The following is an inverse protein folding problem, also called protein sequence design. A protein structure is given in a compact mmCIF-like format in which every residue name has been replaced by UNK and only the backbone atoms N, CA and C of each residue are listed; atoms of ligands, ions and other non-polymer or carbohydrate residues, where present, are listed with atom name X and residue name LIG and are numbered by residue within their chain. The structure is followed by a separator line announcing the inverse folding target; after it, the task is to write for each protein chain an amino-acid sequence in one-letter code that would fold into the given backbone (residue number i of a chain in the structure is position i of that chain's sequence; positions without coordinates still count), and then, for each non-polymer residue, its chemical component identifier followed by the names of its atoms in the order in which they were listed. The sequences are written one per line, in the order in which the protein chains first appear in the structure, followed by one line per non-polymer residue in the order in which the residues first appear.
data_IF_423733225018
#
_entry.id   IF_423733225018
#
_cell.length_a   1.000
_cell.length_b   1.000
_cell.length_c   1.000
_cell.angle_alpha   90.00
_cell.angle_beta   90.00
_cell.angle_gamma   90.00
#
_symmetry.space_group_name_H-M   'P 1'
#
loop_
_entity.id
_entity.type
_entity.pdbx_description
1 polymer ?
#
# COMPACT_ATOMS: atom_id res chain seq x y z
N UNK A 1 -2.31 36.18 -6.31
CA UNK A 1 -1.25 36.20 -5.16
C UNK A 1 -0.45 35.55 -4.90
N UNK A 2 1.09 35.39 -4.52
CA UNK A 2 1.77 34.65 -5.07
C UNK A 2 2.02 34.06 -3.88
N UNK A 3 2.62 32.48 -3.82
CA UNK A 3 2.11 31.76 -2.41
C UNK A 3 3.89 31.72 -2.81
N UNK A 4 4.86 32.14 -1.92
CA UNK A 4 5.37 31.70 -1.96
C UNK A 4 6.81 30.43 -2.01
N UNK A 5 7.46 30.20 -2.55
CA UNK A 5 8.78 29.25 -2.43
C UNK A 5 9.51 29.55 -1.11
N UNK A 6 9.20 28.33 0.11
CA UNK A 6 9.70 28.63 1.04
C UNK A 6 10.87 27.08 1.11
N UNK A 7 10.86 26.21 0.33
CA UNK A 7 10.70 24.72 0.38
C UNK A 7 12.37 24.15 -0.55
N UNK A 8 12.35 25.12 -1.27
CA UNK A 8 13.68 24.82 -2.16
C UNK A 8 14.57 26.02 -2.61
N UNK A 9 15.78 25.48 -2.09
CA UNK A 9 17.01 25.62 -2.48
C UNK A 9 18.20 25.08 -1.29
N UNK A 10 18.26 23.74 -1.67
CA UNK A 10 19.91 23.74 -1.81
C UNK A 10 20.63 23.32 -3.48
N UNK A 11 20.66 24.74 -4.25
CA UNK A 11 21.80 23.93 -5.64
C UNK A 11 23.21 24.26 -4.96
N UNK A 12 23.75 23.59 -4.83
CA UNK A 12 25.38 23.58 -4.96
C UNK A 12 26.14 23.73 -6.43
N UNK A 13 27.15 24.26 -6.64
CA UNK A 13 27.31 24.50 -7.79
C UNK A 13 28.33 23.68 -8.41
N UNK A 14 28.32 23.30 -9.65
CA UNK A 14 29.25 23.07 -10.92
C UNK A 14 30.38 22.31 -10.38
N UNK A 15 30.66 21.48 -10.63
CA UNK A 15 31.96 21.38 -11.62
C UNK A 15 32.07 20.46 -13.07
N UNK A 16 32.22 20.62 -13.91
CA UNK A 16 32.58 20.25 -15.48
C UNK A 16 33.35 18.71 -15.26
N UNK A 17 32.57 17.72 -15.81
CA UNK A 17 33.28 16.35 -16.07
C UNK A 17 32.87 15.76 -16.92
N UNK A 18 33.33 15.91 -18.29
CA UNK A 18 33.28 14.48 -19.32
C UNK A 18 32.40 13.62 -19.21
N UNK A 19 31.85 13.26 -19.93
CA UNK A 19 30.52 11.36 -19.60
C UNK A 19 31.94 10.51 -20.16
N UNK A 20 32.26 9.53 -19.77
CA UNK A 20 32.59 8.41 -20.28
C UNK A 20 32.23 7.94 -21.53
N UNK A 21 31.64 7.31 -22.20
CA UNK A 21 30.74 7.12 -23.21
C UNK A 21 31.13 5.07 -23.01
N UNK A 22 29.39 5.35 -22.69
CA UNK A 22 28.75 3.92 -22.13
C UNK A 22 29.31 2.83 -23.41
N UNK A 23 29.72 1.88 -22.39
CA UNK A 23 29.73 0.23 -23.24
C UNK A 23 28.51 -0.45 -22.98
N UNK A 24 28.02 -1.09 -24.13
CA UNK A 24 26.77 -1.72 -24.40
C UNK A 24 26.57 -3.10 -23.54
N UNK A 25 25.90 -2.84 -22.24
CA UNK A 25 25.69 -4.11 -21.67
C UNK A 25 25.48 -4.77 -22.38
N UNK A 26 25.15 -6.58 -21.93
CA UNK A 26 25.38 -7.71 -22.15
C UNK A 26 23.50 -7.49 -22.35
N UNK A 27 23.01 -8.08 -23.29
CA UNK A 27 21.32 -8.64 -23.25
C UNK A 27 21.46 -9.69 -22.43
N UNK A 28 21.16 -9.87 -21.18
CA UNK A 28 20.51 -11.22 -20.69
C UNK A 28 19.07 -10.67 -20.63
N UNK A 29 18.20 -11.60 -20.76
CA UNK A 29 16.99 -11.42 -20.75
C UNK A 29 16.43 -11.83 -19.24
N UNK A 30 15.36 -10.95 -18.92
CA UNK A 30 15.34 -10.47 -17.79
C UNK A 30 14.43 -11.81 -17.50
N UNK A 31 15.33 -12.68 -16.09
CA UNK A 31 14.75 -14.02 -15.52
C UNK A 31 13.77 -13.08 -14.84
N UNK A 32 12.31 -14.08 -14.88
CA UNK A 32 11.21 -13.68 -14.40
C UNK A 32 10.90 -13.50 -13.18
N UNK A 33 10.91 -12.57 -12.30
CA UNK A 33 11.07 -12.85 -10.78
C UNK A 33 9.72 -13.65 -10.32
N UNK A 34 9.60 -14.75 -9.67
CA UNK A 34 8.68 -15.49 -9.29
C UNK A 34 7.32 -14.88 -8.89
N UNK A 35 6.81 -14.67 -9.19
CA UNK A 35 5.70 -14.37 -9.07
C UNK A 35 4.86 -15.03 -7.81
N UNK A 36 4.71 -14.09 -6.40
CA UNK A 36 4.17 -14.47 -5.26
C UNK A 36 2.62 -15.16 -5.60
N UNK A 37 2.05 -16.21 -6.04
CA UNK A 37 1.12 -16.77 -6.48
C UNK A 37 1.08 -17.21 -4.86
N UNK A 38 -0.28 -17.25 -3.55
CA UNK A 38 -0.44 -18.11 -3.26
C UNK A 38 -0.49 -18.89 -3.55
N UNK A 39 0.74 -20.50 -3.56
CA UNK A 39 0.08 -21.58 -3.18
C UNK A 39 -0.72 -21.93 -2.27
N UNK A 40 -1.96 -22.35 -2.57
CA UNK A 40 -2.71 -23.04 -1.18
C UNK A 40 -2.13 -24.34 -0.67
N UNK A 41 -1.74 -23.58 0.61
CA UNK A 41 -0.90 -25.05 1.80
C UNK A 41 -1.93 -26.17 1.81
N UNK A 42 -1.67 -27.32 1.93
CA UNK A 42 -2.54 -28.06 2.79
C UNK A 42 -1.65 -29.22 2.79
N UNK A 43 -2.35 -30.28 4.05
CA UNK A 43 -1.89 -31.51 4.15
C UNK A 43 -0.49 -32.04 2.79
N UNK A 44 0.24 -32.57 3.31
CA UNK A 44 1.52 -32.83 2.10
C UNK A 44 2.28 -31.80 0.97
N UNK A 45 1.54 -30.91 1.21
CA UNK A 45 2.75 -29.57 0.51
C UNK A 45 3.88 -29.80 1.51
N UNK A 46 4.72 -29.17 0.25
CA UNK A 46 6.14 -28.89 0.26
C UNK A 46 7.04 -27.92 0.44
N UNK A 47 8.11 -27.25 1.11
CA UNK A 47 8.54 -26.38 0.33
C UNK A 47 8.99 -25.79 1.48
N UNK A 48 9.46 -24.15 0.68
CA UNK A 48 9.78 -22.90 1.34
C UNK A 48 8.78 -22.39 1.92
N UNK A 49 7.37 -22.20 1.12
CA UNK A 49 6.36 -21.97 1.37
C UNK A 49 5.96 -22.06 2.73
N UNK A 50 5.83 -23.72 2.94
CA UNK A 50 5.58 -24.58 4.63
C UNK A 50 5.91 -23.76 5.73
N UNK A 51 7.55 -24.04 5.08
CA UNK A 51 8.67 -23.53 6.15
C UNK A 51 8.23 -21.95 6.87
N UNK A 52 7.68 -21.34 5.56
CA UNK A 52 7.46 -19.84 6.26
C UNK A 52 6.29 -19.75 6.82
N UNK A 53 4.98 -20.76 6.25
CA UNK A 53 3.86 -20.94 7.34
C UNK A 53 4.26 -21.27 8.62
N UNK A 54 4.88 -22.62 8.56
CA UNK A 54 5.38 -23.03 10.08
C UNK A 54 5.71 -21.81 10.92
N UNK A 55 6.79 -21.17 10.21
CA UNK A 55 7.46 -20.51 10.99
C UNK A 55 6.51 -19.10 12.13
N UNK A 56 5.90 -18.48 11.10
CA UNK A 56 4.56 -17.87 11.18
C UNK A 56 3.97 -18.69 12.46
N UNK A 57 3.27 -19.96 12.36
CA UNK A 57 2.53 -20.21 13.09
C UNK A 57 2.82 -20.22 14.60
N UNK A 58 4.43 -20.64 14.66
CA UNK A 58 5.12 -20.89 15.48
C UNK A 58 5.24 -19.52 16.29
N UNK A 59 5.34 -18.29 15.58
CA UNK A 59 5.55 -16.88 16.35
C UNK A 59 4.44 -16.23 16.79
N UNK A 60 3.19 -17.15 16.44
CA UNK A 60 2.04 -16.27 16.93
C UNK A 60 1.61 -17.29 18.06
N UNK A 61 1.88 -18.52 18.41
CA UNK A 61 2.13 -19.06 19.48
C UNK A 61 0.71 -20.53 19.02
N UNK A 62 0.58 -20.41 17.87
CA UNK A 62 -0.20 -21.37 17.12
C UNK A 62 0.22 -22.69 16.77
N UNK A 63 1.82 -23.19 16.82
CA UNK A 63 2.41 -24.49 16.97
C UNK A 63 3.47 -24.21 17.53
N UNK A 64 3.70 -25.27 18.13
CA UNK A 64 4.97 -25.39 19.12
C UNK A 64 6.04 -26.44 18.74
N UNK A 65 5.66 -27.11 17.66
CA UNK A 65 7.02 -27.92 16.76
C UNK A 65 8.18 -27.04 16.16
N UNK A 66 8.78 -28.31 15.82
CA UNK A 66 9.98 -27.69 14.86
C UNK A 66 9.86 -27.06 13.54
N UNK A 67 10.48 -26.11 13.06
CA UNK A 67 10.10 -25.78 11.83
C UNK A 67 10.26 -26.94 11.05
N UNK A 68 9.50 -27.26 10.25
CA UNK A 68 9.50 -27.80 8.77
C UNK A 68 8.78 -27.81 7.68
N UNK A 69 9.14 -28.30 6.42
CA UNK A 69 8.92 -27.83 5.47
C UNK A 69 8.06 -28.70 4.39
N UNK A 70 7.61 -29.65 5.35
CA UNK A 70 6.33 -30.32 4.87
C UNK A 70 5.13 -29.86 5.95
N UNK A 71 3.70 -29.70 5.17
CA UNK A 71 2.78 -29.46 5.90
C UNK A 71 2.15 -31.04 6.27
N UNK A 72 2.44 -31.43 7.90
CA UNK A 72 2.10 -32.65 8.55
C UNK A 72 0.59 -32.01 9.20
N UNK A 73 -0.11 -33.39 9.91
CA UNK A 73 -1.36 -33.44 10.51
C UNK A 73 -0.99 -32.19 11.60
N UNK A 74 -0.09 -32.45 12.29
CA UNK A 74 0.49 -30.93 13.31
C UNK A 74 0.28 -29.85 12.96
N UNK A 75 1.08 -29.33 11.77
CA UNK A 75 0.97 -28.13 10.94
C UNK A 75 -1.14 -27.15 10.60
N UNK A 76 -1.52 -28.84 10.15
CA UNK A 76 -3.45 -28.71 9.76
C UNK A 76 -3.59 -28.48 10.94
N UNK A 77 -3.47 -29.00 11.96
CA UNK A 77 -4.21 -28.79 13.22
C UNK A 77 -4.29 -27.11 14.19
N UNK A 78 -2.33 -27.15 13.63
CA UNK A 78 -2.00 -25.53 14.15
C UNK A 78 -2.59 -24.45 13.05
N UNK A 79 -3.30 -24.40 11.65
CA UNK A 79 -3.95 -23.93 10.60
C UNK A 79 -5.17 -23.67 11.20
N UNK A 80 -6.20 -24.73 11.50
CA UNK A 80 -7.23 -24.64 11.87
C UNK A 80 -7.54 -24.51 13.18
N UNK A 81 -6.51 -24.23 14.30
CA UNK A 81 -6.45 -23.40 15.50
C UNK A 81 -6.26 -22.22 15.19
N UNK A 82 -5.38 -21.44 14.12
CA UNK A 82 -5.22 -20.56 13.76
C UNK A 82 -6.63 -19.39 13.37
N UNK A 83 -7.49 -20.39 12.43
CA UNK A 83 -8.49 -20.18 11.79
C UNK A 83 -9.92 -20.04 12.34
N UNK A 84 -9.89 -21.09 13.79
CA UNK A 84 -10.98 -20.20 14.50
C UNK A 84 -10.57 -19.47 15.41
N UNK A 85 -9.29 -19.22 15.81
CA UNK A 85 -8.71 -17.63 16.56
C UNK A 85 -9.43 -16.23 15.62
N UNK A 86 -8.88 -16.28 14.24
CA UNK A 86 -9.18 -15.42 13.51
C UNK A 86 -10.69 -15.31 12.81
N UNK A 87 -11.96 -15.59 13.08
CA UNK A 87 -13.19 -16.25 12.50
C UNK A 87 -12.62 -16.71 11.54
N UNK A 88 -11.88 -17.49 10.93
CA UNK A 88 -11.60 -17.95 9.18
C UNK A 88 -12.81 -19.16 8.81
N UNK A 89 -12.51 -19.48 8.10
CA UNK A 89 -13.83 -20.77 7.59
C UNK A 89 -12.32 -21.71 8.46
N UNK A 90 -12.68 -22.83 8.98
CA UNK A 90 -11.60 -24.15 9.55
C UNK A 90 -11.98 -24.95 8.87
N UNK A 91 -11.02 -25.19 7.74
CA UNK A 91 -10.60 -25.83 7.00
C UNK A 91 -9.40 -26.72 6.92
N UNK A 92 -8.85 -26.11 7.90
CA UNK A 92 -7.30 -26.40 8.18
C UNK A 92 -6.45 -26.59 6.73
N UNK A 93 -6.58 -25.64 5.73
CA UNK A 93 -6.47 -25.53 4.52
C UNK A 93 -5.59 -23.72 4.58
N UNK A 94 -4.75 -23.81 4.31
CA UNK A 94 -3.54 -22.30 4.38
C UNK A 94 -3.86 -22.00 3.22
N UNK A 95 -5.15 -21.35 2.37
CA UNK A 95 -5.45 -20.71 1.18
C UNK A 95 -5.16 -18.95 1.54
N UNK A 96 -5.70 -18.74 0.55
CA UNK A 96 -5.19 -16.72 0.15
C UNK A 96 -5.56 -16.61 1.62
N UNK A 97 -6.83 -16.68 2.47
CA UNK A 97 -7.72 -15.72 3.63
C UNK A 97 -6.72 -16.28 4.75
N UNK A 98 -6.44 -17.47 4.87
CA UNK A 98 -5.62 -17.65 6.17
C UNK A 98 -4.54 -17.22 6.32
N UNK A 99 -3.33 -17.29 4.82
CA UNK A 99 -2.26 -16.85 4.39
C UNK A 99 -2.58 -14.98 4.70
N UNK A 100 -3.45 -14.61 4.43
CA UNK A 100 -3.29 -13.27 4.49
C UNK A 100 -3.66 -12.59 5.84
N UNK A 101 -4.57 -13.47 6.58
CA UNK A 101 -4.71 -13.27 7.92
C UNK A 101 -3.38 -13.47 8.92
N UNK A 102 -2.39 -14.62 8.56
CA UNK A 102 -1.36 -15.10 9.16
C UNK A 102 -0.05 -13.94 8.88
N UNK A 103 0.07 -13.79 7.86
CA UNK A 103 1.29 -13.01 7.66
C UNK A 103 0.96 -11.43 7.53
N UNK A 104 -0.15 -10.95 8.18
CA UNK A 104 -0.44 -9.17 8.56
C UNK A 104 -0.67 -8.93 6.65
N UNK A 105 0.28 -9.22 5.66
CA UNK A 105 0.05 -8.42 4.23
C UNK A 105 1.06 -9.43 3.75
N UNK A 106 0.40 -10.80 3.16
CA UNK A 106 1.39 -11.24 2.24
C UNK A 106 0.83 -10.45 0.87
N UNK A 107 2.09 -9.86 -0.01
CA UNK A 107 1.62 -9.06 -1.08
C UNK A 107 0.70 -9.84 -1.76
N UNK A 108 -0.39 -9.08 -2.07
CA UNK A 108 -1.35 -9.92 -2.96
C UNK A 108 -0.41 -10.04 -4.59
N UNK A 109 -0.60 -11.24 -4.99
CA UNK A 109 -0.07 -11.34 -6.41
C UNK A 109 -0.50 -10.51 -7.55
N UNK A 110 0.81 -10.07 -8.21
CA UNK A 110 0.04 -9.35 -9.41
C UNK A 110 -1.47 -9.66 -9.95
N UNK A 111 -1.97 -10.52 -9.92
CA UNK A 111 -3.58 -10.71 -10.35
C UNK A 111 -4.66 -10.30 -9.26
N UNK A 112 -4.03 -10.27 -8.22
CA UNK A 112 -4.93 -9.52 -6.80
C UNK A 112 -5.57 -8.19 -7.29
N UNK A 113 -4.24 -7.76 -7.72
CA UNK A 113 -4.25 -5.94 -7.70
C UNK A 113 -5.42 -5.92 -9.48
N UNK A 114 -6.08 -6.66 -9.91
CA UNK A 114 -6.62 -6.58 -11.03
C UNK A 114 -8.10 -5.84 -10.88
N UNK A 115 -8.58 -6.41 -9.42
CA UNK A 115 -9.83 -6.09 -9.36
C UNK A 115 -10.14 -4.76 -8.97
N UNK A 116 -10.20 -3.93 -9.38
CA UNK A 116 -10.57 -2.70 -8.93
C UNK A 116 -12.52 -1.92 -8.98
N UNK A 117 -13.20 -2.86 -8.39
CA UNK A 117 -14.40 -2.86 -7.27
C UNK A 117 -14.49 -2.18 -6.13
N UNK A 118 -15.10 -1.06 -5.97
CA UNK A 118 -14.79 -0.75 -4.67
C UNK A 118 -15.98 -0.89 -4.02
N UNK A 119 -16.04 -1.50 -2.51
CA UNK A 119 -17.20 -1.45 -1.41
C UNK A 119 -17.03 -0.58 -0.76
N UNK A 120 -18.00 0.05 -1.08
CA UNK A 120 -18.40 1.18 0.03
C UNK A 120 -19.37 0.61 1.24
N UNK A 121 -18.84 1.84 2.43
CA UNK A 121 -19.72 1.46 3.49
C UNK A 121 -19.56 2.86 3.98
N UNK A 122 -20.48 3.38 4.68
CA UNK A 122 -20.93 4.67 5.52
C UNK A 122 -19.48 5.14 5.82
N UNK A 123 -19.03 5.97 5.22
CA UNK A 123 -18.05 6.56 5.47
C UNK A 123 -17.42 7.52 6.56
N UNK A 124 -16.47 7.45 7.52
CA UNK A 124 -16.39 7.70 8.73
C UNK A 124 -14.66 8.52 8.48
N UNK A 125 -14.99 9.83 9.09
CA UNK A 125 -13.33 10.55 9.47
C UNK A 125 -12.98 9.88 10.91
N UNK A 126 -11.82 9.51 10.61
CA UNK A 126 -10.86 8.46 11.28
C UNK A 126 -9.68 9.44 11.86
N UNK A 127 -9.26 9.97 12.96
CA UNK A 127 -8.25 10.88 13.89
C UNK A 127 -6.80 9.72 13.56
N UNK A 128 -5.32 10.16 12.62
CA UNK A 128 -4.36 9.75 12.50
C UNK A 128 -3.98 9.03 13.97
N UNK A 129 -4.05 9.84 14.99
CA UNK A 129 -3.03 9.48 16.05
C UNK A 129 -4.07 8.67 16.98
N UNK A 130 -5.04 9.18 17.49
CA UNK A 130 -5.91 8.47 18.01
C UNK A 130 -7.24 7.54 17.65
N UNK A 131 -7.35 7.75 16.68
CA UNK A 131 -8.10 6.82 15.73
C UNK A 131 -7.68 5.62 15.64
N UNK A 132 -6.85 5.24 15.88
CA UNK A 132 -6.40 3.25 14.95
C UNK A 132 -6.32 2.91 13.92
N UNK A 133 -6.09 4.38 13.01
CA UNK A 133 -5.96 3.77 11.42
C UNK A 133 -4.40 3.38 11.20
N UNK A 134 -3.72 3.60 11.82
CA UNK A 134 -2.15 3.48 11.50
C UNK A 134 -2.18 1.21 12.26
N UNK A 135 -2.83 1.16 13.08
CA UNK A 135 -3.38 -0.07 13.34
C UNK A 135 -4.37 -0.95 11.83
N UNK A 136 -5.12 -0.52 11.53
CA UNK A 136 -6.08 -0.86 10.50
C UNK A 136 -5.25 -0.80 9.18
N UNK A 137 -4.62 0.21 8.87
CA UNK A 137 -3.69 0.30 7.74
C UNK A 137 -1.90 0.35 8.32
N UNK A 138 -2.11 -1.20 8.47
CA UNK A 138 -0.85 -1.58 9.04
C UNK A 138 0.55 -1.34 7.83
N UNK A 139 1.57 -1.02 8.03
CA UNK A 139 3.00 -0.85 7.49
C UNK A 139 2.97 -2.59 6.78
N UNK A 140 3.23 -2.10 5.25
CA UNK A 140 2.92 -3.46 4.17
C UNK A 140 1.86 -3.45 3.61
N UNK A 141 0.79 -2.83 4.03
CA UNK A 141 -0.45 -3.82 3.89
C UNK A 141 -1.13 -2.99 2.79
N UNK A 142 -1.47 -3.31 1.42
CA UNK A 142 -2.59 -2.91 0.76
C UNK A 142 -3.68 -2.63 0.47
N UNK A 143 -4.63 -1.25 0.08
CA UNK A 143 -5.69 -1.59 0.11
C UNK A 143 -5.91 -1.26 -0.90
N UNK A 144 -7.42 -0.60 -1.44
CA UNK A 144 -7.85 0.09 -2.49
C UNK A 144 -8.52 1.64 -2.26
N UNK A 145 -7.93 2.48 -2.50
CA UNK A 145 -8.57 3.98 -2.75
C UNK A 145 -9.13 3.79 -4.21
N UNK A 146 -10.07 4.83 -3.36
CA UNK A 146 -11.40 5.72 -4.75
C UNK A 146 -11.06 7.14 -4.72
N UNK A 147 -10.93 7.72 -5.71
CA UNK A 147 -10.73 9.13 -6.03
C UNK A 147 -11.99 9.42 -6.43
N UNK A 148 -12.99 10.51 -4.97
CA UNK A 148 -14.48 10.60 -5.00
C UNK A 148 -14.57 11.77 -6.45
N UNK A 149 -13.71 12.37 -7.05
CA UNK A 149 -13.60 13.41 -8.19
C UNK A 149 -13.67 12.82 -9.65
N UNK A 150 -13.37 11.78 -9.68
CA UNK A 150 -12.83 10.71 -10.95
C UNK A 150 -13.45 9.13 -10.73
N UNK A 151 -13.82 8.87 -9.54
CA UNK A 151 -14.52 7.45 -9.55
C UNK A 151 -13.27 6.53 -9.71
N UNK A 152 -12.02 6.82 -9.75
CA UNK A 152 -11.17 6.12 -10.19
C UNK A 152 -10.49 5.42 -8.63
N UNK A 153 -10.12 3.89 -9.13
CA UNK A 153 -10.02 3.04 -7.80
C UNK A 153 -8.79 2.79 -8.41
N UNK A 154 -7.68 2.36 -7.30
CA UNK A 154 -6.41 2.04 -7.45
C UNK A 154 -5.75 1.22 -6.07
N UNK A 155 -4.54 0.44 -6.45
CA UNK A 155 -4.68 -0.18 -5.06
C UNK A 155 -3.40 0.91 -4.22
N UNK A 156 -2.98 0.86 -2.96
CA UNK A 156 -1.99 1.60 -2.44
C UNK A 156 -1.22 0.72 -1.35
N UNK A 157 0.13 0.79 -1.27
CA UNK A 157 0.55 0.24 -0.21
C UNK A 157 1.04 0.89 0.73
N UNK A 158 0.97 1.15 2.00
CA UNK A 158 1.08 2.18 2.91
C UNK A 158 3.05 1.44 3.45
N UNK A 159 3.68 1.89 2.93
CA UNK A 159 5.14 1.70 3.44
C UNK A 159 5.63 2.45 4.80
N UNK A 160 5.79 3.42 4.93
CA UNK A 160 6.01 4.15 6.64
C UNK A 160 4.66 4.68 6.73
N UNK A 161 5.09 6.66 7.81
CA UNK A 161 4.05 7.40 7.95
C UNK A 161 4.12 7.46 9.70
N UNK A 162 4.99 8.90 10.28
CA UNK A 162 4.68 9.07 11.21
C UNK A 162 3.50 10.25 11.62
N UNK A 163 3.49 11.25 10.37
CA UNK A 163 2.45 12.54 10.98
C UNK A 163 1.43 12.09 9.90
N UNK A 164 1.38 11.26 8.80
CA UNK A 164 0.26 10.62 7.75
C UNK A 164 1.05 9.36 6.94
N UNK A 165 0.27 8.65 6.46
CA UNK A 165 0.53 7.83 5.76
C UNK A 165 1.39 7.97 4.33
N UNK A 166 2.65 7.69 4.25
CA UNK A 166 3.42 7.59 2.86
C UNK A 166 3.06 6.02 2.57
N UNK A 167 2.29 6.07 1.23
CA UNK A 167 1.68 4.96 -0.04
C UNK A 167 3.08 5.40 -1.39
N UNK A 168 2.83 3.92 -1.72
CA UNK A 168 3.09 3.62 -2.95
C UNK A 168 1.97 2.78 -3.64
N UNK A 169 1.97 3.56 -5.01
CA UNK A 169 0.62 2.76 -6.03
C UNK A 169 1.57 0.98 -6.33
N UNK A 170 0.76 -0.06 -6.12
CA UNK A 170 1.42 -1.57 -5.68
C UNK A 170 1.66 -2.00 -7.29
N UNK A 171 1.12 -1.36 -8.34
CA UNK A 171 1.70 -1.96 -9.96
C UNK A 171 1.75 -0.78 -10.75
N UNK A 172 2.20 -0.89 -11.93
CA UNK A 172 2.48 0.24 -12.97
C UNK A 172 0.86 0.29 -13.70
N UNK A 173 -0.25 -0.33 -13.07
CA UNK A 173 -1.74 -0.44 -14.02
C UNK A 173 -2.18 1.04 -13.04
N UNK A 174 -1.80 0.72 -11.56
CA UNK A 174 -1.85 1.65 -10.21
C UNK A 174 -1.31 3.07 -10.61
N UNK A 175 -0.52 2.80 -10.70
CA UNK A 175 0.35 4.40 -11.09
C UNK A 175 -0.21 4.90 -12.48
N UNK A 176 -0.40 4.22 -13.26
CA UNK A 176 -1.09 4.85 -14.56
C UNK A 176 -3.02 5.48 -14.00
N UNK A 177 -3.37 4.89 -13.41
CA UNK A 177 -4.66 5.27 -12.67
C UNK A 177 -4.59 6.35 -11.86
N UNK A 178 -3.39 6.53 -10.77
CA UNK A 178 -2.99 7.48 -10.29
C UNK A 178 -2.51 9.03 -11.32
N UNK A 179 -1.89 8.58 -12.60
CA UNK A 179 -1.84 9.47 -13.97
C UNK A 179 -2.94 10.05 -14.29
N UNK A 180 -3.73 9.14 -14.53
CA UNK A 180 -5.22 9.76 -15.02
C UNK A 180 -6.05 10.32 -13.93
N UNK A 181 -6.10 10.57 -12.70
CA UNK A 181 -6.65 11.66 -11.56
C UNK A 181 -6.27 12.47 -11.77
N UNK A 182 -4.62 12.62 -11.84
CA UNK A 182 -4.07 13.76 -12.09
C UNK A 182 -4.30 14.75 -13.88
N UNK A 183 -4.69 13.75 -14.16
CA UNK A 183 -4.38 14.39 -15.50
C UNK A 183 -3.38 14.44 -16.65
N UNK A 184 -2.15 13.50 -16.32
CA UNK A 184 -0.87 13.38 -16.87
C UNK A 184 -0.73 11.76 -17.08
N UNK A 185 0.57 12.13 -18.06
CA UNK A 185 0.94 10.73 -18.60
C UNK A 185 1.61 9.80 -17.74
N UNK A 186 2.36 10.48 -17.00
CA UNK A 186 3.33 9.47 -16.37
C UNK A 186 3.56 10.34 -14.67
N UNK A 187 3.94 9.22 -13.65
CA UNK A 187 4.06 10.20 -12.37
C UNK A 187 4.85 11.62 -12.12
N UNK A 188 6.48 11.59 -12.75
CA UNK A 188 7.14 12.28 -13.22
C UNK A 188 6.28 13.84 -13.29
N UNK A 189 5.56 13.69 -14.19
CA UNK A 189 4.92 15.08 -14.72
C UNK A 189 3.70 15.39 -13.42
N UNK A 190 3.50 14.87 -12.33
CA UNK A 190 3.23 15.73 -11.42
C UNK A 190 4.11 16.57 -10.83
N UNK A 191 4.97 16.01 -10.84
CA UNK A 191 6.20 16.76 -10.28
C UNK A 191 6.25 17.93 -10.81
N UNK A 192 6.38 17.82 -12.73
CA UNK A 192 7.19 18.90 -13.66
C UNK A 192 6.02 19.81 -13.98
N UNK A 193 4.95 19.53 -14.05
CA UNK A 193 3.59 20.82 -13.74
C UNK A 193 2.71 21.11 -12.74
N UNK A 194 4.16 20.89 -11.13
CA UNK A 194 3.86 21.65 -10.08
C UNK A 194 2.07 21.40 -9.39
N UNK A 195 1.47 20.11 -9.79
CA UNK A 195 -0.15 19.49 -9.41
C UNK A 195 0.47 19.18 -7.98
N UNK A 196 0.33 20.09 -6.89
CA UNK A 196 -0.52 20.24 -5.63
C UNK A 196 -1.83 19.94 -4.89
N UNK A 197 -2.42 19.78 -5.79
CA UNK A 197 -4.17 19.33 -5.80
C UNK A 197 -4.25 17.96 -4.77
N UNK A 198 -4.71 18.84 -3.55
CA UNK A 198 -5.55 17.99 -2.33
C UNK A 198 -6.39 16.57 -3.29
N UNK A 199 -7.01 15.23 -2.89
CA UNK A 199 -7.32 14.68 -4.00
C UNK A 199 -8.12 14.01 -2.44
N UNK A 200 -9.68 14.69 -3.01
CA UNK A 200 -10.67 13.92 -1.36
C UNK A 200 -10.70 12.36 -1.99
N UNK A 201 -10.48 11.40 -1.49
CA UNK A 201 -10.14 9.80 -1.64
C UNK A 201 -11.06 8.96 -0.16
N UNK A 202 -11.68 7.74 -0.72
CA UNK A 202 -11.80 7.08 0.20
C UNK A 202 -11.12 5.65 0.45
N UNK A 203 -11.10 5.27 1.19
CA UNK A 203 -10.19 3.76 2.11
C UNK A 203 -11.36 2.80 2.55
N UNK A 204 -11.28 1.61 2.34
CA UNK A 204 -12.19 0.55 2.26
C UNK A 204 -11.34 -0.72 2.98
N UNK A 205 -11.33 -0.49 4.92
CA UNK A 205 -10.48 -1.72 5.64
C UNK A 205 -11.38 -2.67 5.90
N UNK A 206 -11.50 -3.82 5.46
CA UNK A 206 -12.52 -4.60 6.35
C UNK A 206 -14.24 -4.51 5.83
N UNK A 207 -14.42 -4.05 6.51
CA UNK A 207 -16.26 -3.45 6.73
C UNK A 207 -16.32 -2.05 6.89
N UNK A 208 -15.38 -1.45 6.75
CA UNK A 208 -15.22 0.15 7.30
C UNK A 208 -14.96 1.07 6.08
N UNK A 209 -15.60 2.32 5.89
CA UNK A 209 -14.77 2.76 4.82
C UNK A 209 -14.78 4.22 5.48
N UNK A 210 -13.11 5.07 5.54
CA UNK A 210 -12.89 6.19 6.06
C UNK A 210 -12.73 6.83 5.00
N UNK A 211 -12.95 8.33 5.11
CA UNK A 211 -12.42 9.23 4.09
C UNK A 211 -11.26 9.81 4.70
N UNK A 212 -10.24 10.42 3.39
CA UNK A 212 -8.80 10.80 3.69
C UNK A 212 -8.73 11.39 2.56
N UNK A 213 -7.34 12.03 2.45
CA UNK A 213 -6.78 13.02 1.48
C UNK A 213 -5.71 12.47 0.97
N UNK A 214 -5.98 12.11 -0.39
CA UNK A 214 -4.65 12.14 -1.25
C UNK A 214 -3.41 13.49 -1.82
N UNK A 215 -2.10 13.37 -1.27
CA UNK A 215 -1.09 13.91 -2.12
C UNK A 215 -0.54 13.37 -3.27
N UNK A 216 -0.45 13.34 -4.22
CA UNK A 216 0.07 12.92 -5.60
C UNK A 216 1.39 13.16 -5.82
N UNK A 217 2.01 14.39 -5.42
CA UNK A 217 3.65 14.89 -5.57
C UNK A 217 4.02 13.54 -4.97
N UNK A 218 5.23 12.81 -6.00
CA UNK A 218 6.58 12.04 -5.67
C UNK A 218 7.14 12.28 -4.88
N UNK A 219 7.64 12.03 -3.64
CA UNK A 219 9.03 12.55 -3.30
C UNK A 219 9.96 11.46 -2.14
N UNK A 220 10.41 11.45 -1.62
CA UNK A 220 11.08 10.36 -1.03
C UNK A 220 12.14 9.41 -1.64
N UNK A 221 12.96 9.82 -3.14
CA UNK A 221 13.23 8.29 -3.99
C UNK A 221 13.72 7.42 -3.72
N UNK A 222 14.72 7.69 -2.28
CA UNK A 222 15.33 6.31 -1.71
C UNK A 222 14.55 5.77 -0.94
N UNK A 223 13.84 5.99 -0.89
CA UNK A 223 12.39 5.02 0.12
C UNK A 223 11.77 4.00 -0.94
N UNK A 224 11.53 4.35 -2.39
CA UNK A 224 10.75 3.27 -3.24
C UNK A 224 11.16 1.88 -2.88
N UNK A 225 10.05 1.27 -2.25
CA UNK A 225 10.16 -0.05 -2.15
C UNK A 225 9.65 -0.96 -3.07
N UNK A 226 8.55 -0.65 -4.29
CA UNK A 226 7.82 -1.73 -5.52
C UNK A 226 8.92 -0.87 -6.71
N UNK A 227 9.61 -1.76 -6.94
CA UNK A 227 10.37 -0.83 -8.00
C UNK A 227 9.75 -1.06 -9.72
N UNK A 228 8.84 -1.81 -9.72
CA UNK A 228 8.35 -2.34 -11.00
C UNK A 228 7.21 -1.60 -11.46
N UNK A 229 6.55 -0.72 -10.09
CA UNK A 229 5.22 -0.17 -10.36
C UNK A 229 5.11 1.34 -11.16
N UNK A 230 6.46 1.55 -12.00
CA UNK A 230 6.53 2.89 -12.79
C UNK A 230 6.52 4.16 -11.84
N UNK A 231 6.69 4.42 -10.81
CA UNK A 231 6.78 5.70 -9.95
C UNK A 231 8.13 5.21 -9.03
N UNK A 232 8.62 6.70 -9.18
CA UNK A 232 9.51 6.59 -7.88
C UNK A 232 9.09 7.31 -6.96
N UNK A 233 9.54 7.16 -5.59
CA UNK A 233 9.65 7.20 -4.52
C UNK A 233 7.94 7.25 -3.60
N UNK A 234 7.90 8.13 -2.86
CA UNK A 234 6.61 7.79 -2.37
C UNK A 234 5.27 9.28 -2.49
N UNK A 235 3.93 8.91 -2.27
CA UNK A 235 3.01 9.86 -2.21
C UNK A 235 2.28 9.62 -0.61
N UNK A 236 1.58 11.24 -0.25
CA UNK A 236 1.02 11.04 1.36
C UNK A 236 -0.44 10.75 0.78
N UNK A 237 -0.96 9.94 1.73
CA UNK A 237 -2.20 9.95 2.51
C UNK A 237 -2.63 10.53 3.56
N UNK A 238 -3.32 11.58 4.10
CA UNK A 238 -3.72 12.30 5.23
C UNK A 238 -5.10 11.79 5.41
N UNK A 239 -5.37 11.71 6.54
CA UNK A 239 -6.60 11.31 7.59
C UNK A 239 -6.54 13.02 8.57
N UNK A 240 -7.69 12.75 9.28
CA UNK A 240 -8.35 13.74 10.67
C UNK A 240 -7.04 14.04 11.06
N UNK A 241 -6.81 15.07 11.44
CA UNK A 241 -5.14 15.57 11.91
C UNK A 241 -3.98 15.27 11.76
N UNK A 242 -3.66 14.61 11.10
CA UNK A 242 -2.52 14.18 10.06
C UNK A 242 -1.62 15.57 9.88
N UNK A 243 -0.67 15.43 10.08
CA UNK A 243 0.14 16.92 9.75
C UNK A 243 1.25 17.05 8.63
N UNK A 244 1.75 17.98 7.97
CA UNK A 244 2.58 17.80 6.89
C UNK A 244 4.35 17.94 7.32
N UNK A 245 5.11 16.60 6.94
CA UNK A 245 6.48 16.84 7.16
C UNK A 245 6.70 17.51 7.90
N UNK A 246 7.32 18.70 6.92
CA UNK A 246 8.02 19.88 7.28
C UNK A 246 7.58 20.53 8.33
N UNK A 247 6.37 21.13 8.10
CA UNK A 247 5.64 22.13 8.79
C UNK A 247 5.05 21.75 10.16
N UNK A 248 4.98 19.96 10.51
CA UNK A 248 4.59 19.51 11.80
C UNK A 248 3.15 19.97 11.64
N UNK A 249 2.45 20.75 10.95
CA UNK A 249 1.21 21.13 10.89
C UNK A 249 0.02 20.46 10.17
N UNK A 250 -1.02 20.49 10.87
CA UNK A 250 -2.37 20.23 10.13
C UNK A 250 -2.70 20.94 8.81
N UNK A 251 -2.39 20.23 8.03
CA UNK A 251 -3.14 21.24 6.59
C UNK A 251 -4.60 21.12 6.50
N UNK A 252 -4.64 22.47 6.55
CA UNK A 252 -6.28 22.77 6.20
C UNK A 252 -6.78 22.51 4.91
N UNK A 253 -6.12 22.55 3.70
CA UNK A 253 -6.80 22.25 2.35
C UNK A 253 -6.74 20.32 2.52
N UNK A 254 -5.57 19.50 3.59
CA UNK A 254 -6.39 18.05 3.21
C UNK A 254 -7.64 17.81 4.54
N UNK A 255 -7.33 18.75 5.53
CA UNK A 255 -8.94 18.35 6.04
C UNK A 255 -10.34 18.52 5.56
N UNK A 256 -10.16 19.77 4.46
CA UNK A 256 -11.30 20.19 3.46
C UNK A 256 -11.59 18.64 2.52
N UNK A 257 -10.40 18.27 1.64
CA UNK A 257 -10.47 17.35 1.16
C UNK A 257 -11.32 16.39 1.81
N UNK A 258 -10.70 16.29 3.10
CA UNK A 258 -11.59 14.99 3.99
C UNK A 258 -12.71 14.74 4.04
N UNK A 259 -13.06 16.32 4.53
CA UNK A 259 -14.52 16.62 4.90
C UNK A 259 -16.08 16.43 3.70
N UNK A 260 -14.97 16.74 2.33
CA UNK A 260 -15.57 16.95 0.93
C UNK A 260 -15.77 14.99 0.61
N UNK A 261 -14.93 14.61 1.02
CA UNK A 261 -15.09 12.83 0.69
C UNK A 261 -15.87 12.14 2.04
N UNK A 262 -15.59 12.77 3.33
CA UNK A 262 -16.69 12.21 4.04
C UNK A 262 -18.30 12.74 3.62
N UNK A 263 -18.57 14.21 3.34
CA UNK A 263 -19.89 14.54 3.04
C UNK A 263 -20.16 13.58 1.53
N UNK A 264 -19.73 13.32 0.51
CA UNK A 264 -19.71 12.75 -0.16
C UNK A 264 -20.58 10.77 0.10
N UNK A 265 -19.82 10.49 0.64
CA UNK A 265 -20.29 9.14 1.47
C UNK A 265 -20.38 8.84 2.75
N UNK A 266 -21.25 9.67 3.81
CA UNK A 266 -21.47 9.47 4.90
C UNK A 266 -22.73 9.17 5.10
N UNK A 267 -23.63 9.03 3.77
CA UNK A 267 -24.36 7.94 4.06
C UNK A 267 -24.87 6.99 3.03
N UNK A 268 -24.52 5.49 2.95
CA UNK A 268 -24.83 4.65 1.64
C UNK A 268 -26.30 4.53 1.55
N UNK A 269 -26.55 4.82 0.06
CA UNK A 269 -28.31 4.95 -0.38
C UNK A 269 -27.75 3.42 -1.45
#
# INVERSE_FOLDING_TARGET
EGYIRSDMVSKSDNNGGTLPTATPAPTGSPTAKPSATYTTLRLGSTGDAVTRLVQELINQGYYTGSVTNVYTSAVQAAVRAFQSAKGLTVDGIAGKQTQHALFGTVEPGADDYTDYNFQFYPAEKIDWYTGGIQQLWAKGASYKIYDVRTGIVWWARRWAGYSHADIEPVTAADTARLCQIYGVNNAQEIWDKNLWQRRPCLITIGNRTFACSLFGMPHNPDGDTIPDNNMTGQICMHFTNSKGHESGKVDTYHQQAIEYAWQDRKSVV
#
